data_IF_993169568960
#
_entry.id   IF_993169568960
#
_cell.length_a   1.000
_cell.length_b   1.000
_cell.length_c   1.000
_cell.angle_alpha   90.00
_cell.angle_beta   90.00
_cell.angle_gamma   90.00
#
_symmetry.space_group_name_H-M   'P 1'
#
loop_
_entity.id
_entity.type
_entity.pdbx_description
1 polymer ?
#
# COMPACT_ATOMS: atom_id res chain seq x y z
N UNK A 1 9.44 11.34 -22.44
CA UNK A 1 8.45 10.19 -22.31
C UNK A 1 7.18 10.95 -21.99
N UNK A 2 6.88 11.23 -20.70
CA UNK A 2 5.62 11.41 -20.40
C UNK A 2 4.60 12.65 -20.85
N UNK A 3 5.74 13.50 -21.11
CA UNK A 3 4.87 14.67 -21.77
C UNK A 3 5.08 14.36 -23.08
N UNK A 4 5.05 13.62 -23.98
CA UNK A 4 4.65 13.83 -25.26
C UNK A 4 3.12 13.40 -25.32
N UNK A 5 2.51 14.06 -26.45
CA UNK A 5 1.03 13.59 -26.71
C UNK A 5 1.06 12.09 -26.94
N UNK A 6 1.81 11.97 -28.17
CA UNK A 6 1.78 10.25 -28.57
C UNK A 6 2.04 9.44 -27.65
N UNK A 7 2.54 9.44 -26.51
CA UNK A 7 2.74 8.70 -25.38
C UNK A 7 1.03 8.75 -24.36
N UNK A 8 1.29 10.11 -24.10
CA UNK A 8 0.09 10.28 -23.23
C UNK A 8 -1.48 10.28 -23.88
N UNK A 9 -1.92 9.99 -25.12
CA UNK A 9 -2.98 9.12 -25.79
C UNK A 9 -3.23 7.42 -25.63
N UNK A 10 -2.13 6.90 -25.16
CA UNK A 10 -2.62 5.62 -25.06
C UNK A 10 -2.27 5.29 -23.43
N UNK A 11 -2.21 6.84 -22.48
CA UNK A 11 -2.35 6.55 -21.23
C UNK A 11 -3.49 6.26 -20.87
N UNK A 12 -4.15 5.01 -20.24
CA UNK A 12 -5.41 4.63 -20.04
C UNK A 12 -6.03 5.33 -18.25
N UNK A 13 -4.78 4.63 -17.30
CA UNK A 13 -4.30 4.72 -15.85
C UNK A 13 -3.58 4.48 -15.37
N UNK A 14 -3.49 5.75 -14.03
CA UNK A 14 -2.15 5.40 -13.30
C UNK A 14 -2.63 4.83 -12.21
N UNK A 15 -1.78 3.11 -11.45
CA UNK A 15 -2.06 2.76 -10.39
C UNK A 15 -0.47 2.58 -9.74
N UNK A 16 -1.09 3.13 -8.50
CA UNK A 16 0.24 3.32 -7.34
C UNK A 16 -0.12 2.00 -5.96
N UNK A 17 0.79 1.09 -6.05
CA UNK A 17 1.11 0.18 -5.19
C UNK A 17 0.91 0.80 -4.01
N UNK A 18 1.13 0.22 -2.84
CA UNK A 18 1.56 0.74 -1.35
C UNK A 18 1.70 2.19 -1.39
N UNK A 19 1.11 2.74 -1.72
CA UNK A 19 0.47 4.16 -1.42
C UNK A 19 1.04 4.92 -0.03
N UNK A 20 0.49 4.45 1.20
CA UNK A 20 0.96 4.64 2.44
C UNK A 20 2.69 4.68 2.77
N UNK A 21 3.39 4.40 1.32
CA UNK A 21 5.00 5.24 1.43
C UNK A 21 5.09 6.54 0.95
N UNK A 22 3.98 7.30 0.75
CA UNK A 22 3.77 8.24 0.58
C UNK A 22 4.04 9.38 1.65
N UNK A 23 3.32 9.10 2.62
CA UNK A 23 3.09 9.39 4.44
C UNK A 23 4.21 9.36 5.25
N UNK A 24 4.77 8.09 5.14
CA UNK A 24 5.54 7.66 5.76
C UNK A 24 6.89 7.58 5.46
N UNK A 25 7.46 7.56 4.17
CA UNK A 25 8.90 6.74 4.04
C UNK A 25 9.39 8.09 2.70
N UNK A 26 8.44 9.06 2.37
CA UNK A 26 8.71 9.70 0.95
C UNK A 26 9.80 10.53 1.50
N UNK A 27 10.45 10.83 2.74
CA UNK A 27 11.49 11.75 3.04
C UNK A 27 12.70 11.28 3.13
N UNK A 28 12.93 9.76 3.36
CA UNK A 28 14.25 9.10 4.02
C UNK A 28 14.51 8.38 3.20
N UNK A 29 13.61 6.93 2.55
CA UNK A 29 13.56 5.58 1.66
C UNK A 29 13.13 6.00 0.47
N UNK A 30 11.99 6.23 0.59
CA UNK A 30 11.39 6.18 -0.91
C UNK A 30 10.98 7.73 -1.40
N UNK A 31 12.05 8.42 -2.03
CA UNK A 31 11.34 9.90 -1.95
C UNK A 31 10.91 10.00 -3.30
N UNK A 32 11.48 9.34 -3.90
CA UNK A 32 10.24 9.46 -5.52
C UNK A 32 9.00 9.55 -5.19
N UNK A 33 7.98 8.49 -3.95
CA UNK A 33 6.43 8.55 -3.63
C UNK A 33 6.21 10.07 -3.62
N UNK A 34 7.38 11.31 -3.04
CA UNK A 34 6.96 12.36 -2.65
C UNK A 34 6.68 13.07 -3.76
N UNK A 35 7.27 12.83 -5.19
CA UNK A 35 7.20 13.71 -6.68
C UNK A 35 6.07 13.24 -7.24
N UNK A 36 5.15 12.11 -7.00
CA UNK A 36 3.78 11.52 -7.63
C UNK A 36 3.09 13.00 -8.17
N UNK A 37 3.20 14.15 -7.87
CA UNK A 37 2.27 14.93 -8.11
C UNK A 37 2.88 15.50 -9.18
N UNK A 38 4.34 16.01 -9.48
CA UNK A 38 5.12 15.93 -10.76
C UNK A 38 4.45 14.91 -11.58
N UNK A 39 4.54 14.04 -11.84
CA UNK A 39 4.07 12.68 -12.66
C UNK A 39 2.82 13.47 -12.74
N UNK A 40 1.70 13.57 -11.80
CA UNK A 40 0.19 13.56 -12.74
C UNK A 40 0.37 15.15 -13.15
N UNK A 41 1.43 15.86 -13.22
CA UNK A 41 1.07 17.36 -13.98
C UNK A 41 1.89 16.46 -15.11
N UNK A 42 2.84 16.13 -15.46
CA UNK A 42 3.42 15.60 -16.10
C UNK A 42 2.57 14.55 -17.28
N UNK A 43 1.83 13.73 -16.88
CA UNK A 43 0.69 12.98 -17.76
C UNK A 43 -0.57 13.30 -17.73
N UNK A 44 -0.85 14.82 -17.69
CA UNK A 44 -2.01 15.14 -17.85
C UNK A 44 -3.11 14.91 -16.14
N UNK A 45 -3.95 16.24 -15.81
CA UNK A 45 -5.03 16.01 -14.93
C UNK A 45 -6.37 14.77 -15.20
N UNK A 46 -6.44 14.97 -16.32
CA UNK A 46 -7.35 14.35 -17.15
C UNK A 46 -7.35 12.40 -16.93
N UNK A 47 -6.21 11.87 -16.55
CA UNK A 47 -6.30 11.03 -16.48
C UNK A 47 -6.16 10.29 -15.18
N UNK A 48 -6.96 8.67 -15.16
CA UNK A 48 -7.93 8.79 -14.02
C UNK A 48 -6.25 8.02 -12.74
N UNK A 49 -6.66 8.23 -11.50
CA UNK A 49 -5.25 7.92 -10.61
C UNK A 49 -6.25 6.52 -9.60
N UNK A 50 -5.56 5.56 -9.62
CA UNK A 50 -5.65 4.56 -8.03
C UNK A 50 -4.87 4.59 -7.73
N UNK A 51 -4.82 4.91 -5.96
CA UNK A 51 -3.92 4.42 -5.11
C UNK A 51 -4.27 3.27 -4.07
N UNK A 52 -3.15 2.40 -3.90
CA UNK A 52 -3.66 0.96 -3.90
C UNK A 52 -3.00 1.02 -1.89
N UNK A 53 -3.28 0.11 -1.21
CA UNK A 53 -2.92 -0.06 -0.16
C UNK A 53 -3.19 -1.16 1.09
N UNK A 54 -2.58 -2.07 1.96
CA UNK A 54 -3.16 -2.43 2.93
C UNK A 54 -3.08 -2.23 4.19
N UNK A 55 -2.83 -0.80 4.66
CA UNK A 55 -2.84 -0.13 5.92
C UNK A 55 -2.54 1.26 5.76
N UNK A 56 -4.22 1.82 5.47
CA UNK A 56 -4.45 3.32 4.99
C UNK A 56 -5.28 4.16 5.98
N UNK A 57 -4.77 4.33 7.22
CA UNK A 57 -5.58 4.87 8.27
C UNK A 57 -6.10 5.92 7.71
N UNK A 58 -7.06 6.66 8.41
CA UNK A 58 -7.61 7.80 7.05
C UNK A 58 -6.40 9.53 7.49
N UNK A 59 -5.92 9.26 8.49
CA UNK A 59 -4.55 10.28 8.31
C UNK A 59 -3.91 10.22 6.90
N UNK A 60 -3.50 9.05 6.57
CA UNK A 60 -2.68 8.38 5.94
C UNK A 60 -3.39 8.58 4.44
N UNK A 61 -4.35 7.99 4.58
CA UNK A 61 -5.89 8.08 3.03
C UNK A 61 -5.61 10.11 2.87
N UNK A 62 -5.81 10.62 3.64
CA UNK A 62 -6.11 12.15 3.61
C UNK A 62 -4.77 13.02 3.05
N UNK A 63 -3.63 12.27 3.57
CA UNK A 63 -2.70 13.33 3.09
C UNK A 63 -2.85 11.96 1.64
N UNK A 64 -2.55 11.08 0.75
CA UNK A 64 -2.07 10.31 -0.09
C UNK A 64 -2.69 10.66 -1.02
N UNK A 65 -3.79 11.01 -0.88
CA UNK A 65 -5.01 11.22 -2.09
C UNK A 65 -4.50 12.62 -1.88
N UNK A 66 -4.70 13.71 -1.50
CA UNK A 66 -4.11 15.06 -1.73
C UNK A 66 -3.12 15.57 -2.15
N UNK A 67 -1.65 14.49 -2.18
CA UNK A 67 -0.24 14.91 -2.31
C UNK A 67 -0.55 14.64 -3.78
N UNK A 68 -1.62 13.76 -4.84
CA UNK A 68 -1.65 13.56 -6.00
C UNK A 68 -2.70 14.41 -6.43
N UNK A 69 -3.06 15.41 -5.66
CA UNK A 69 -4.50 16.40 -6.19
C UNK A 69 -6.10 15.70 -6.34
N UNK A 70 -6.26 14.54 -5.96
CA UNK A 70 -7.59 13.69 -6.24
C UNK A 70 -8.67 14.32 -5.30
N UNK A 71 -9.85 14.72 -6.01
CA UNK A 71 -10.69 15.24 -5.46
C UNK A 71 -10.85 16.79 -5.75
N UNK A 72 -9.93 17.33 -6.17
CA UNK A 72 -10.09 18.94 -6.56
C UNK A 72 -11.03 19.34 -7.57
N UNK A 73 -10.81 18.55 -8.94
CA UNK A 73 -11.62 19.09 -10.18
C UNK A 73 -12.37 18.04 -10.62
N UNK A 74 -12.46 16.46 -9.66
CA UNK A 74 -13.49 15.38 -10.49
C UNK A 74 -13.96 14.99 -8.88
N UNK A 75 -14.86 14.37 -8.90
CA UNK A 75 -15.74 13.45 -7.94
C UNK A 75 -14.81 12.32 -7.63
N UNK A 76 -14.23 12.05 -6.24
CA UNK A 76 -13.09 10.66 -5.80
C UNK A 76 -13.80 10.41 -4.32
N UNK A 77 -13.47 8.83 -4.49
CA UNK A 77 -14.15 8.08 -3.13
C UNK A 77 -13.00 7.21 -2.72
N UNK A 78 -13.23 6.88 -1.56
CA UNK A 78 -12.18 5.66 -0.77
C UNK A 78 -13.01 4.71 -0.74
N UNK A 79 -12.38 3.98 -0.99
CA UNK A 79 -13.00 2.32 -0.64
C UNK A 79 -11.78 1.42 0.40
N UNK A 80 -12.64 0.97 2.01
CA UNK A 80 -11.66 0.34 2.95
C UNK A 80 -12.66 -0.65 2.70
N UNK A 81 -12.00 -2.24 2.38
CA UNK A 81 -12.74 -3.27 2.41
C UNK A 81 -12.80 -4.30 3.69
N UNK A 82 -11.40 -3.64 4.95
CA UNK A 82 -11.44 -4.06 6.04
C UNK A 82 -10.61 -5.01 6.22
N UNK A 83 -10.20 -5.52 7.01
CA UNK A 83 -9.32 -7.26 7.31
C UNK A 83 -10.25 -8.29 7.81
N UNK A 84 -11.19 -8.25 7.95
CA UNK A 84 -12.22 -9.45 8.18
C UNK A 84 -12.29 -10.49 7.08
N UNK A 85 -11.99 -11.80 7.71
CA UNK A 85 -11.78 -13.22 7.49
C UNK A 85 -12.69 -14.39 8.12
N UNK A 86 -13.25 -14.14 7.70
CA UNK A 86 -14.41 -14.83 8.30
C UNK A 86 -13.91 -16.70 8.54
N UNK A 87 -13.49 -17.05 7.19
CA UNK A 87 -12.81 -17.85 7.12
C UNK A 87 -11.64 -18.86 7.61
N UNK A 88 -11.13 -17.72 9.14
CA UNK A 88 -9.92 -18.24 9.42
C UNK A 88 -10.34 -18.09 10.36
N UNK A 89 -9.82 -19.50 11.23
CA UNK A 89 -9.71 -19.58 13.04
C UNK A 89 -8.23 -19.40 13.43
N UNK A 90 -8.67 -18.26 14.53
CA UNK A 90 -7.43 -17.98 15.42
C UNK A 90 -7.33 -18.40 16.39
N UNK A 91 -6.24 -19.57 16.56
CA UNK A 91 -6.27 -19.63 18.30
C UNK A 91 -4.84 -19.22 18.67
N UNK A 92 -4.79 -19.34 20.06
CA UNK A 92 -3.75 -19.31 20.95
C UNK A 92 -3.23 -20.22 21.87
N UNK A 93 -1.91 -20.59 21.73
CA UNK A 93 -1.71 -21.11 22.96
C UNK A 93 -0.17 -21.33 23.40
N UNK A 94 -0.11 -21.95 24.63
CA UNK A 94 1.77 -21.46 25.49
C UNK A 94 2.65 -22.42 24.59
N UNK A 95 3.25 -21.51 24.41
CA UNK A 95 4.26 -22.36 24.48
C UNK A 95 5.18 -23.06 25.02
N UNK A 96 5.00 -24.15 25.25
CA UNK A 96 5.58 -25.28 26.09
C UNK A 96 7.18 -25.34 26.37
N UNK A 97 7.51 -24.92 24.96
CA UNK A 97 9.11 -25.58 24.92
C UNK A 97 9.71 -24.27 24.27
N UNK A 98 11.05 -23.65 24.63
CA UNK A 98 11.45 -22.82 23.57
C UNK A 98 11.84 -23.71 22.85
N UNK A 99 12.12 -22.58 21.12
CA UNK A 99 12.86 -23.27 19.70
C UNK A 99 14.15 -23.96 19.89
N UNK A 100 14.42 -24.16 20.79
CA UNK A 100 15.99 -24.62 21.56
C UNK A 100 16.21 -26.04 22.04
N UNK A 101 15.05 -26.38 22.49
CA UNK A 101 14.27 -27.51 23.29
C UNK A 101 13.93 -29.14 23.21
N UNK A 102 14.34 -29.45 21.78
CA UNK A 102 14.65 -30.61 21.40
C UNK A 102 15.81 -31.04 21.51
N UNK A 103 16.83 -31.58 21.39
CA UNK A 103 16.53 -33.28 21.69
C UNK A 103 17.16 -34.39 22.72
N UNK A 104 16.30 -34.49 23.89
CA UNK A 104 16.87 -35.67 24.85
C UNK A 104 15.69 -36.38 24.98
N UNK A 105 15.01 -37.18 24.30
CA UNK A 105 14.02 -38.42 24.84
C UNK A 105 13.39 -39.13 23.56
N UNK A 106 14.59 -39.66 23.34
CA UNK A 106 14.02 -41.08 23.10
C UNK A 106 15.19 -41.95 23.13
N UNK A 107 15.17 -42.30 24.47
CA UNK A 107 16.33 -43.64 24.92
C UNK A 107 15.45 -44.21 26.25
N UNK A 108 14.23 -44.65 26.57
CA UNK A 108 14.14 -45.38 27.97
C UNK A 108 13.23 -46.61 26.91
N UNK A 109 13.95 -47.50 26.39
CA UNK A 109 13.93 -49.23 26.09
C UNK A 109 13.21 -49.43 28.30
N UNK A 110 12.22 -49.94 28.18
CA UNK A 110 12.14 -51.21 28.86
C UNK A 110 10.64 -51.93 27.98
#
# INVERSE_FOLDING_TARGET
>A
LFRHEDFRRLLVALVVDKAHVIAQWSETFRRDYGELSQLRILTGTDIPWGLVSAMFPTQVFNLCFKSVCMGENRPFWGLDLGTDRPNLLQIIRWMNYSYGSMSVSRRLGV
#
